data_IF_388583596266
#
_entry.id   IF_388583596266
#
_cell.length_a   1.000
_cell.length_b   1.000
_cell.length_c   1.000
_cell.angle_alpha   90.00
_cell.angle_beta   90.00
_cell.angle_gamma   90.00
#
_symmetry.space_group_name_H-M   'P 1'
#
loop_
_entity.id
_entity.type
_entity.pdbx_description
1 polymer ?
#
# COMPACT_ATOMS: atom_id res chain seq x y z
N UNK A 1 13.10 8.74 -1.56
CA UNK A 1 13.42 9.39 -2.69
C UNK A 1 12.53 8.63 -4.38
N UNK A 2 11.95 9.00 -4.85
CA UNK A 2 10.80 8.74 -5.78
C UNK A 2 11.89 8.66 -7.23
N UNK A 3 12.04 7.83 -8.10
CA UNK A 3 12.95 7.66 -9.73
C UNK A 3 11.52 7.30 -10.62
N UNK A 4 11.39 8.90 -10.95
CA UNK A 4 10.37 9.25 -12.24
C UNK A 4 10.80 8.94 -13.82
N UNK A 5 10.48 8.11 -14.42
CA UNK A 5 10.50 7.64 -15.52
C UNK A 5 9.92 7.78 -16.72
N UNK A 6 10.10 8.84 -17.45
CA UNK A 6 8.84 9.46 -18.37
C UNK A 6 9.96 10.26 -19.85
N UNK A 7 9.61 9.74 -20.66
CA UNK A 7 10.19 11.22 -21.65
C UNK A 7 9.72 12.28 -22.12
N UNK A 8 8.02 12.09 -21.64
CA UNK A 8 7.41 13.29 -22.15
C UNK A 8 8.36 14.70 -21.21
N UNK A 9 9.01 15.32 -21.61
CA UNK A 9 9.37 16.58 -20.84
C UNK A 9 8.67 17.50 -19.58
N UNK A 10 7.33 18.01 -20.32
CA UNK A 10 6.28 18.38 -20.11
C UNK A 10 5.57 17.99 -18.57
N UNK A 11 5.67 16.38 -18.89
CA UNK A 11 4.88 15.66 -17.79
C UNK A 11 5.85 15.72 -16.73
N UNK A 12 7.31 15.07 -17.23
CA UNK A 12 8.15 15.04 -15.89
C UNK A 12 8.88 16.06 -15.60
N UNK A 13 8.65 17.15 -16.15
CA UNK A 13 8.70 18.57 -14.42
C UNK A 13 7.57 18.36 -14.34
N UNK A 14 6.62 18.72 -14.67
CA UNK A 14 4.80 18.42 -13.38
C UNK A 14 4.82 17.81 -12.38
N UNK A 15 5.12 16.25 -12.95
CA UNK A 15 5.42 15.63 -11.85
C UNK A 15 6.17 15.53 -10.77
N UNK A 16 7.85 16.27 -11.06
CA UNK A 16 8.42 16.67 -10.32
C UNK A 16 8.11 17.57 -9.69
N UNK A 17 7.21 18.89 -9.67
CA UNK A 17 7.16 19.74 -8.98
C UNK A 17 6.04 19.56 -8.27
N UNK A 18 5.24 18.52 -8.53
CA UNK A 18 4.01 18.32 -8.12
C UNK A 18 4.52 17.40 -6.57
N UNK A 19 5.59 16.39 -6.85
CA UNK A 19 5.47 15.59 -6.18
C UNK A 19 6.52 16.19 -5.38
N UNK A 20 7.70 17.17 -5.22
CA UNK A 20 8.74 17.85 -4.44
C UNK A 20 7.75 18.98 -3.84
N UNK A 21 6.19 19.20 -3.97
CA UNK A 21 5.74 19.89 -3.38
C UNK A 21 5.21 19.14 -1.84
N UNK A 22 4.99 18.07 -2.16
CA UNK A 22 4.31 17.03 -1.15
C UNK A 22 5.73 16.71 -0.26
N UNK A 23 7.06 17.11 -0.70
CA UNK A 23 7.95 16.89 0.69
C UNK A 23 8.99 15.73 -0.03
N UNK A 24 8.34 15.10 -1.24
CA UNK A 24 9.58 14.02 -1.81
C UNK A 24 10.15 13.93 -2.41
N UNK A 25 12.02 13.25 -2.69
CA UNK A 25 12.81 13.81 -3.22
C UNK A 25 12.52 13.39 -4.46
N UNK A 26 12.77 13.49 -5.81
CA UNK A 26 12.70 13.14 -7.08
C UNK A 26 14.02 13.20 -7.88
N UNK A 27 14.40 11.88 -8.01
CA UNK A 27 14.75 12.19 -9.47
C UNK A 27 14.24 10.92 -11.29
N UNK A 28 14.85 12.25 -11.76
CA UNK A 28 14.37 11.86 -13.33
C UNK A 28 15.04 11.09 -14.07
N UNK A 29 14.35 10.24 -15.03
CA UNK A 29 14.95 9.56 -16.32
C UNK A 29 14.27 9.87 -17.75
N UNK A 30 14.36 10.07 -18.78
CA UNK A 30 14.01 10.14 -19.65
C UNK A 30 13.86 8.69 -20.82
N UNK A 31 14.36 8.08 -19.92
CA UNK A 31 15.08 6.71 -20.53
C UNK A 31 15.68 5.43 -20.19
N UNK A 32 15.07 4.13 -20.89
CA UNK A 32 15.37 3.55 -20.06
C UNK A 32 17.17 3.11 -19.73
N UNK A 33 17.77 3.97 -20.41
CA UNK A 33 19.33 4.06 -20.23
C UNK A 33 19.73 5.17 -18.82
N UNK A 34 18.87 5.87 -19.24
CA UNK A 34 18.86 6.41 -18.03
C UNK A 34 18.61 6.25 -16.41
N UNK A 35 17.39 5.44 -16.38
CA UNK A 35 16.76 4.73 -15.34
C UNK A 35 17.70 3.47 -15.04
N UNK A 36 18.22 3.17 -15.74
CA UNK A 36 19.36 2.12 -15.14
C UNK A 36 20.07 2.16 -13.99
N UNK A 37 20.81 3.56 -13.65
CA UNK A 37 21.56 4.20 -12.81
C UNK A 37 21.02 3.82 -11.90
N UNK A 38 20.01 3.91 -11.50
CA UNK A 38 19.10 3.83 -9.87
C UNK A 38 18.30 2.48 -10.15
N UNK A 39 18.46 1.64 -10.98
CA UNK A 39 18.11 0.28 -10.73
C UNK A 39 19.16 -0.09 -9.46
N UNK A 40 18.94 -0.37 -8.28
CA UNK A 40 19.84 -1.27 -7.06
C UNK A 40 20.13 0.18 -6.54
N UNK A 41 19.67 1.08 -6.40
CA UNK A 41 20.08 1.92 -5.43
C UNK A 41 19.67 2.49 -4.21
N UNK A 42 19.36 2.28 -2.91
CA UNK A 42 19.41 1.91 -1.86
C UNK A 42 18.67 3.27 -1.40
N UNK A 43 18.95 4.39 -1.92
CA UNK A 43 18.12 5.18 -1.77
C UNK A 43 16.50 5.29 -2.28
N UNK A 44 16.25 4.75 -3.29
CA UNK A 44 15.32 4.79 -3.95
C UNK A 44 14.03 3.75 -3.11
N UNK A 45 12.97 4.57 -3.20
CA UNK A 45 11.43 4.03 -2.14
C UNK A 45 10.69 3.39 -3.19
N UNK A 46 10.68 3.93 -4.51
CA UNK A 46 9.74 3.95 -5.40
C UNK A 46 9.88 4.17 -6.61
N UNK A 47 9.87 3.73 -7.78
CA UNK A 47 9.45 3.76 -9.14
C UNK A 47 8.44 4.15 -9.74
N UNK A 48 7.98 5.46 -10.38
CA UNK A 48 7.17 5.92 -11.53
C UNK A 48 7.83 5.92 -13.13
N UNK A 49 7.19 4.55 -13.74
CA UNK A 49 7.39 4.01 -15.32
C UNK A 49 6.32 4.34 -15.98
N UNK A 50 6.93 5.44 -16.83
CA UNK A 50 5.88 5.10 -18.22
C UNK A 50 5.80 3.80 -18.56
N UNK A 51 5.48 3.26 -19.68
CA UNK A 51 5.25 1.74 -20.41
C UNK A 51 6.45 2.49 -21.53
N UNK A 52 6.06 3.00 -22.31
CA UNK A 52 6.50 3.95 -23.63
C UNK A 52 7.91 4.62 -23.61
N UNK A 53 8.87 4.16 -23.80
CA UNK A 53 10.03 4.82 -24.13
C UNK A 53 11.14 4.89 -25.36
N UNK A 54 11.76 5.74 -25.31
CA UNK A 54 12.61 6.40 -26.76
C UNK A 54 12.72 5.21 -26.83
N UNK A 55 13.71 4.30 -26.23
CA UNK A 55 14.76 3.30 -26.00
C UNK A 55 14.77 2.12 -25.61
N UNK A 56 13.25 1.75 -24.98
CA UNK A 56 12.70 0.15 -24.59
C UNK A 56 11.32 0.27 -23.91
N UNK A 57 11.09 -0.19 -22.82
CA UNK A 57 9.76 -0.57 -22.15
C UNK A 57 10.18 -0.28 -20.61
N UNK A 58 8.63 0.46 -20.26
CA UNK A 58 8.64 0.35 -18.39
C UNK A 58 8.75 -1.07 -18.24
N UNK A 59 7.87 -2.04 -19.05
CA UNK A 59 8.16 -3.49 -18.62
C UNK A 59 9.65 -4.26 -18.09
N UNK A 60 10.61 -3.56 -19.30
CA UNK A 60 11.76 -3.87 -18.85
C UNK A 60 12.77 -3.54 -17.98
N UNK A 61 12.29 -2.48 -17.65
CA UNK A 61 12.81 -2.03 -16.50
C UNK A 61 12.23 -2.36 -15.34
N UNK A 62 10.96 -2.68 -15.09
CA UNK A 62 10.32 -3.76 -14.03
C UNK A 62 11.05 -4.34 -14.01
N UNK A 63 10.96 -5.65 -15.02
CA UNK A 63 11.87 -7.20 -14.70
C UNK A 63 13.19 -6.38 -14.08
N UNK A 64 14.22 -5.43 -14.49
CA UNK A 64 15.24 -5.49 -14.17
C UNK A 64 15.24 -4.96 -12.51
N UNK A 65 14.18 -4.15 -11.98
CA UNK A 65 14.15 -3.77 -10.80
C UNK A 65 13.34 -5.12 -9.57
N UNK A 66 12.99 -5.68 -10.66
CA UNK A 66 12.10 -7.29 -9.82
C UNK A 66 13.34 -8.31 -9.56
N UNK A 67 14.52 -8.08 -10.27
CA UNK A 67 15.57 -9.27 -10.10
C UNK A 67 16.56 -9.18 -9.09
N UNK A 68 16.54 -7.72 -8.21
CA UNK A 68 17.07 -7.39 -7.10
C UNK A 68 16.67 -6.56 -6.27
N UNK A 69 15.35 -6.21 -5.98
CA UNK A 69 14.69 -5.34 -5.18
C UNK A 69 12.95 -5.79 -5.45
N UNK A 70 12.60 -5.38 -4.26
CA UNK A 70 11.01 -5.12 -4.03
C UNK A 70 10.61 -3.96 -3.86
N UNK A 71 11.34 -2.59 -4.41
CA UNK A 71 11.15 -1.35 -4.03
C UNK A 71 9.52 -1.25 -5.16
N UNK A 72 8.44 -0.69 -4.51
CA UNK A 72 7.33 -0.60 -5.03
C UNK A 72 7.59 0.14 -6.71
N UNK A 73 6.36 -0.43 -7.60
CA UNK A 73 6.70 0.06 -9.33
C UNK A 73 4.97 0.37 -9.29
N UNK A 74 4.88 1.46 -10.02
CA UNK A 74 3.91 2.21 -10.46
C UNK A 74 3.92 2.86 -11.84
N UNK A 75 3.03 1.69 -12.90
CA UNK A 75 2.83 2.35 -14.25
C UNK A 75 2.16 3.48 -14.47
N UNK A 76 2.52 4.15 -15.05
CA UNK A 76 1.84 5.85 -15.34
C UNK A 76 1.82 5.57 -17.16
N UNK A 77 0.70 5.35 -17.57
CA UNK A 77 0.72 5.07 -19.35
C UNK A 77 -0.59 5.73 -20.01
N UNK A 78 -0.33 5.62 -21.23
CA UNK A 78 -1.38 6.18 -22.03
C UNK A 78 -2.19 5.01 -22.98
N UNK A 79 -1.62 4.12 -22.36
CA UNK A 79 -2.44 2.80 -22.65
C UNK A 79 -3.69 1.95 -21.86
N UNK A 80 -4.70 2.10 -22.32
CA UNK A 80 -6.03 1.48 -21.92
C UNK A 80 -6.21 0.07 -22.00
N UNK A 81 -4.90 -0.69 -22.24
CA UNK A 81 -5.82 -1.85 -23.34
C UNK A 81 -5.41 -3.48 -21.95
N UNK A 82 -6.36 -3.38 -21.70
CA UNK A 82 -6.36 -4.54 -20.36
C UNK A 82 -5.05 -5.43 -21.02
N UNK A 83 -4.99 -6.16 -21.93
CA UNK A 83 -3.58 -6.93 -21.56
C UNK A 83 -2.14 -6.34 -21.54
N UNK A 84 -1.75 -5.29 -21.63
CA UNK A 84 -0.99 -3.98 -21.07
C UNK A 84 -1.13 -4.29 -19.87
N UNK A 85 -2.34 -3.60 -19.21
CA UNK A 85 -1.93 -3.39 -17.46
C UNK A 85 -2.11 -5.44 -17.02
N UNK A 86 -2.73 -6.57 -17.16
CA UNK A 86 -2.47 -7.71 -17.22
C UNK A 86 -0.69 -7.91 -16.98
N UNK A 87 -0.06 -7.58 -17.75
CA UNK A 87 1.33 -7.96 -18.59
C UNK A 87 1.73 -6.90 -17.49
N UNK A 88 1.84 -6.19 -17.41
CA UNK A 88 2.03 -5.19 -16.45
C UNK A 88 2.38 -5.35 -14.57
N UNK A 89 0.77 -6.36 -14.54
CA UNK A 89 1.19 -6.69 -12.99
C UNK A 89 1.71 -8.10 -13.13
N UNK A 90 1.26 -9.10 -14.18
CA UNK A 90 2.25 -10.09 -14.12
C UNK A 90 3.37 -9.91 -13.91
N UNK A 91 4.22 -9.29 -14.30
CA UNK A 91 5.84 -8.76 -14.15
C UNK A 91 6.02 -7.92 -12.83
N UNK A 92 4.86 -8.35 -11.97
CA UNK A 92 5.64 -7.37 -10.41
C UNK A 92 5.10 -6.03 -10.43
N UNK A 93 4.51 -5.36 -10.88
CA UNK A 93 4.25 -4.04 -10.68
C UNK A 93 3.20 -4.28 -9.15
N UNK A 94 3.04 -2.96 -8.93
CA UNK A 94 2.23 -2.89 -7.31
C UNK A 94 0.75 -2.02 -7.87
N UNK A 95 1.00 -0.86 -8.62
CA UNK A 95 0.09 -0.63 -9.80
C UNK A 95 -0.24 -0.42 -11.00
N UNK A 96 -1.13 0.64 -11.47
CA UNK A 96 -1.06 0.75 -12.73
C UNK A 96 -2.30 2.37 -12.63
N UNK A 97 -1.61 3.30 -13.40
CA UNK A 97 -2.60 4.49 -13.65
C UNK A 97 -2.48 5.00 -15.14
N UNK A 98 -3.63 4.82 -15.45
CA UNK A 98 -3.87 5.34 -17.19
C UNK A 98 -4.13 7.10 -16.63
N UNK A 99 -3.08 7.70 -17.96
CA UNK A 99 -3.22 8.74 -18.19
C UNK A 99 -4.25 9.38 -19.04
N UNK A 100 -5.02 10.30 -19.09
CA UNK A 100 -4.46 11.67 -17.97
C UNK A 100 -5.57 10.78 -16.45
N UNK A 101 -4.80 10.97 -16.12
CA UNK A 101 -4.86 11.03 -14.31
C UNK A 101 -5.58 12.22 -13.20
N UNK A 102 -5.48 11.90 -12.47
CA UNK A 102 -6.14 13.23 -11.18
C UNK A 102 -4.87 13.51 -10.27
N UNK A 103 -4.62 14.26 -10.09
CA UNK A 103 -3.37 14.33 -9.23
C UNK A 103 -3.61 14.08 -8.02
N UNK A 104 -4.74 13.83 -7.46
CA UNK A 104 -5.29 13.23 -5.83
C UNK A 104 -4.90 11.59 -6.04
N UNK A 105 -5.75 11.07 -7.21
CA UNK A 105 -5.48 9.83 -7.49
C UNK A 105 -3.79 9.15 -7.64
N UNK A 106 -3.03 10.33 -8.18
CA UNK A 106 -1.94 9.82 -8.04
C UNK A 106 -0.89 9.87 -6.91
N UNK A 107 -1.17 10.85 -6.45
CA UNK A 107 -0.83 10.61 -4.91
C UNK A 107 -1.11 9.89 -3.79
N UNK A 108 -2.69 9.99 -3.86
CA UNK A 108 -3.18 8.63 -3.01
C UNK A 108 -2.49 6.98 -3.06
N UNK A 109 -2.69 6.79 -4.51
CA UNK A 109 -1.82 5.06 -4.97
C UNK A 109 -0.28 5.44 -4.33
N UNK A 110 0.88 6.64 -4.37
CA UNK A 110 1.83 6.83 -4.58
C UNK A 110 2.18 6.58 -2.78
N UNK A 111 1.16 6.85 -1.91
CA UNK A 111 1.50 7.45 -0.38
C UNK A 111 0.57 5.46 -0.12
N UNK A 112 -0.17 5.01 -0.88
CA UNK A 112 -0.89 3.52 -0.45
C UNK A 112 0.51 2.65 -0.57
N UNK A 113 1.26 3.26 -1.80
CA UNK A 113 2.33 1.72 -2.46
C UNK A 113 3.85 2.30 -1.35
N UNK A 114 4.12 3.25 -1.37
CA UNK A 114 4.88 4.06 -0.34
C UNK A 114 4.59 3.61 0.90
N UNK A 115 3.74 3.58 1.72
CA UNK A 115 3.59 3.29 2.79
C UNK A 115 3.56 1.29 3.29
N UNK A 116 3.41 0.75 1.71
CA UNK A 116 3.77 -0.80 1.56
C UNK A 116 5.43 -1.00 2.02
N UNK A 117 6.00 -0.33 1.25
CA UNK A 117 7.37 -0.83 0.95
C UNK A 117 8.53 -0.34 2.37
N UNK A 118 8.01 0.95 3.19
CA UNK A 118 8.82 1.22 4.54
C UNK A 118 8.14 0.35 5.39
N UNK A 119 7.41 -0.77 5.13
CA UNK A 119 6.68 -1.70 5.84
C UNK A 119 7.64 -2.92 5.20
N UNK A 120 8.48 -3.06 4.38
CA UNK A 120 9.29 -4.08 3.80
C UNK A 120 10.17 -4.90 4.44
N UNK A 121 10.82 -3.86 5.41
CA UNK A 121 11.69 -4.52 6.52
C UNK A 121 11.39 -5.67 7.37
N UNK A 122 10.71 -6.50 6.61
CA UNK A 122 10.24 -7.92 7.73
C UNK A 122 9.00 -7.07 8.74
N UNK A 123 7.62 -6.52 8.47
CA UNK A 123 6.85 -5.85 9.15
C UNK A 123 6.02 -7.05 9.96
N UNK A 124 6.33 -7.68 10.78
CA UNK A 124 5.83 -8.89 11.16
C UNK A 124 5.33 -8.08 12.86
N UNK A 125 4.56 -8.09 13.10
CA UNK A 125 3.59 -7.45 14.29
C UNK A 125 3.28 -8.54 14.98
N UNK A 126 3.87 -8.68 16.55
CA UNK A 126 3.63 -10.09 17.15
C UNK A 126 3.45 -9.34 18.76
N UNK A 127 2.04 -10.21 19.25
CA UNK A 127 1.63 -9.94 20.34
C UNK A 127 0.89 -10.98 20.53
N UNK A 128 1.01 -11.81 22.42
CA UNK A 128 0.97 -12.66 22.74
C UNK A 128 0.69 -13.88 21.56
N UNK A 129 -0.34 -15.10 21.35
CA UNK A 129 -0.39 -16.00 20.25
C UNK A 129 -0.48 -15.20 18.84
N UNK A 130 -0.62 -13.83 18.65
CA UNK A 130 -0.78 -13.73 17.62
C UNK A 130 0.54 -13.23 16.53
N UNK A 131 0.16 -12.88 14.97
CA UNK A 131 1.48 -13.08 14.40
C UNK A 131 1.13 -12.50 13.58
N UNK A 132 0.74 -10.88 12.60
CA UNK A 132 0.46 -10.03 11.64
C UNK A 132 1.89 -10.21 10.97
N UNK A 133 1.44 -10.42 9.19
CA UNK A 133 1.93 -10.28 8.26
C UNK A 133 1.54 -9.20 7.47
N UNK A 134 1.85 -7.86 7.68
CA UNK A 134 1.63 -7.21 7.08
C UNK A 134 1.51 -6.71 5.72
N UNK A 135 2.76 -7.58 4.96
CA UNK A 135 3.44 -7.61 3.64
C UNK A 135 2.80 -8.72 2.69
N UNK A 136 2.35 -9.99 3.41
CA UNK A 136 1.55 -10.97 2.69
C UNK A 136 0.22 -10.67 3.06
N UNK A 137 -0.55 -9.73 3.64
CA UNK A 137 -1.79 -9.69 4.00
C UNK A 137 -2.54 -11.16 5.11
N UNK A 138 -1.63 -11.41 6.03
CA UNK A 138 -1.89 -12.63 6.51
C UNK A 138 -1.91 -12.11 8.26
N UNK A 139 -2.89 -12.47 9.26
CA UNK A 139 -2.40 -13.12 10.67
C UNK A 139 -2.82 -14.55 10.63
N UNK A 140 -1.21 -14.44 11.81
CA UNK A 140 -1.84 -16.32 12.42
C UNK A 140 -1.48 -16.49 13.47
N UNK A 141 -2.38 -17.06 14.23
CA UNK A 141 -2.40 -17.72 15.71
C UNK A 141 -1.80 -18.90 15.97
N UNK A 142 -1.01 -19.00 17.19
CA UNK A 142 -0.14 -20.51 17.72
C UNK A 142 0.24 -21.24 15.92
N UNK A 143 0.80 -20.57 15.21
CA UNK A 143 1.32 -20.60 13.73
C UNK A 143 0.14 -21.28 12.89
N UNK A 144 -1.07 -21.37 13.04
CA UNK A 144 -2.18 -20.97 12.18
C UNK A 144 -2.97 -20.11 11.44
N UNK A 145 -2.70 -20.11 10.28
CA UNK A 145 -3.28 -19.09 9.46
C UNK A 145 -5.17 -18.70 9.90
N UNK A 146 -5.10 -17.24 10.06
CA UNK A 146 -6.88 -16.97 10.41
C UNK A 146 -7.21 -16.53 8.93
N UNK A 147 -8.42 -17.27 8.54
CA UNK A 147 -9.22 -16.78 7.96
C UNK A 147 -9.48 -15.18 7.82
N UNK A 148 -9.08 -14.74 7.15
CA UNK A 148 -9.33 -12.95 7.54
C UNK A 148 -9.16 -12.32 6.01
N UNK A 149 -10.74 -11.97 5.99
CA UNK A 149 -10.97 -10.72 4.56
C UNK A 149 -9.90 -9.50 4.79
N UNK A 150 -10.00 -8.92 3.55
CA UNK A 150 -9.06 -7.76 3.19
C UNK A 150 -9.65 -6.51 4.20
N UNK A 151 -11.18 -6.70 4.29
CA UNK A 151 -11.40 -5.64 5.18
C UNK A 151 -11.18 -5.53 6.81
N UNK A 152 -11.02 -6.89 6.99
CA UNK A 152 -11.18 -6.97 8.41
C UNK A 152 -9.33 -7.16 8.59
N UNK A 153 -8.61 -7.43 8.08
CA UNK A 153 -6.89 -7.07 7.31
C UNK A 153 -6.75 -5.70 7.74
N UNK A 154 -7.49 -4.75 7.33
CA UNK A 154 -7.30 -3.51 7.25
C UNK A 154 -7.57 -2.71 8.08
N UNK A 155 -8.69 -2.99 8.74
CA UNK A 155 -8.70 -2.59 10.12
C UNK A 155 -8.07 -3.09 11.22
N UNK A 156 -7.51 -4.12 11.13
CA UNK A 156 -6.77 -4.73 12.63
C UNK A 156 -5.48 -3.71 12.41
N UNK A 157 -4.85 -3.75 11.05
CA UNK A 157 -3.53 -2.85 10.77
C UNK A 157 -3.94 -1.48 11.02
N UNK A 158 -4.86 -0.78 10.69
CA UNK A 158 -4.88 0.58 11.31
C UNK A 158 -5.21 0.44 12.57
N UNK A 159 -5.73 -0.34 13.41
CA UNK A 159 -5.83 -0.43 15.05
C UNK A 159 -4.09 -0.93 15.31
N UNK A 160 -3.41 -1.36 14.81
CA UNK A 160 -2.29 -1.93 15.56
C UNK A 160 -1.34 -0.31 14.82
N UNK A 161 -1.01 0.17 13.71
CA UNK A 161 -1.11 1.54 13.18
C UNK A 161 -0.93 2.85 14.76
N UNK A 162 -2.19 2.50 15.16
CA UNK A 162 -2.39 3.69 16.58
C UNK A 162 -2.93 2.71 18.05
N UNK A 163 -1.68 1.88 17.85
CA UNK A 163 -1.87 1.07 19.36
C UNK A 163 -2.12 2.04 20.44
N UNK A 164 -2.84 1.56 21.17
CA UNK A 164 -2.22 2.11 22.69
C UNK A 164 -3.27 3.58 22.59
N UNK A 165 -3.92 4.29 21.39
CA UNK A 165 -4.65 4.90 20.75
C UNK A 165 -6.23 4.82 20.89
N UNK A 166 -7.14 5.66 20.99
CA UNK A 166 -8.67 5.35 20.56
C UNK A 166 -8.90 5.71 19.20
N UNK A 167 -9.02 4.77 18.33
CA UNK A 167 -9.61 4.96 16.76
C UNK A 167 -11.03 4.92 16.61
N UNK A 168 -11.18 6.27 16.39
CA UNK A 168 -12.40 7.04 15.73
C UNK A 168 -13.40 6.23 14.99
N UNK A 169 -15.03 5.58 14.98
CA UNK A 169 -15.59 5.09 14.10
C UNK A 169 -15.43 5.34 13.05
N UNK A 170 -16.10 6.67 12.92
CA UNK A 170 -15.85 7.98 11.38
C UNK A 170 -14.44 7.56 10.55
N UNK A 171 -13.03 7.84 11.52
CA UNK A 171 -12.03 7.36 10.51
C UNK A 171 -11.84 5.81 10.15
N UNK A 172 -12.38 4.91 10.91
CA UNK A 172 -12.08 3.30 9.98
C UNK A 172 -13.23 3.55 8.64
N UNK A 173 -14.31 4.10 9.08
CA UNK A 173 -15.68 4.00 7.82
C UNK A 173 -14.57 4.77 6.78
N UNK A 174 -14.08 5.63 7.04
CA UNK A 174 -13.53 6.93 5.82
C UNK A 174 -11.96 6.23 5.17
N UNK A 175 -11.54 5.03 5.94
CA UNK A 175 -10.18 4.50 5.46
C UNK A 175 -10.40 3.17 4.51
N UNK A 176 -11.79 2.41 5.34
CA UNK A 176 -12.02 1.47 4.72
C UNK A 176 -13.00 1.40 3.54
N UNK A 177 -14.02 2.45 3.94
CA UNK A 177 -14.98 2.01 2.52
C UNK A 177 -15.32 3.20 1.90
N UNK A 178 -14.83 4.34 2.05
CA UNK A 178 -14.94 5.80 1.53
C UNK A 178 -14.44 5.77 0.27
N UNK A 179 -13.01 5.34 0.24
CA UNK A 179 -12.36 4.76 -1.19
C UNK A 179 -13.21 4.23 -2.56
N UNK A 180 -14.19 3.61 -2.03
CA UNK A 180 -14.82 2.67 -3.04
C UNK A 180 -16.12 3.59 -3.27
N UNK A 181 -16.18 4.65 -2.73
CA UNK A 181 -18.49 5.30 -2.95
C UNK A 181 -19.11 4.26 -3.02
N UNK A 182 -18.92 3.31 -1.75
CA UNK A 182 -20.10 2.19 -1.52
C UNK A 182 -20.99 2.57 0.37
N UNK A 183 -22.02 3.80 0.18
CA UNK A 183 -22.77 4.10 1.18
C UNK A 183 -22.53 2.81 1.83
N UNK A 184 -22.22 2.46 2.90
CA UNK A 184 -21.73 0.99 3.97
C UNK A 184 -22.97 1.02 5.15
N UNK A 185 -23.38 0.53 5.58
CA UNK A 185 -24.74 1.01 6.42
C UNK A 185 -23.54 1.27 8.09
N UNK A 186 -24.11 1.67 9.02
CA UNK A 186 -23.38 2.01 10.18
C UNK A 186 -22.77 0.60 11.36
N UNK A 187 -23.77 -0.58 10.64
CA UNK A 187 -23.74 -1.48 11.27
C UNK A 187 -22.59 -2.63 10.92
N UNK A 188 -22.07 -2.22 9.63
CA UNK A 188 -20.89 -3.18 9.11
C UNK A 188 -19.82 -3.41 9.58
N UNK A 189 -19.18 -1.99 10.15
CA UNK A 189 -17.76 -1.93 11.27
C UNK A 189 -18.24 -2.87 12.69
N UNK A 190 -19.42 -3.15 12.96
CA UNK A 190 -19.69 -3.64 14.63
C UNK A 190 -19.87 -5.09 14.28
N UNK A 191 -20.19 -5.64 12.88
CA UNK A 191 -20.13 -6.97 12.72
C UNK A 191 -18.86 -7.44 12.49
N UNK A 192 -18.24 -6.50 11.71
CA UNK A 192 -16.11 -6.79 11.33
C UNK A 192 -15.86 -6.71 12.45
N UNK A 193 -15.82 -5.91 13.17
CA UNK A 193 -15.15 -6.15 14.73
C UNK A 193 -15.68 -7.03 15.39
N UNK A 194 -16.83 -7.57 15.93
CA UNK A 194 -17.19 -8.74 16.04
C UNK A 194 -16.24 -10.29 15.38
N UNK A 195 -16.73 -10.28 14.47
CA UNK A 195 -15.62 -11.02 13.61
C UNK A 195 -14.54 -11.53 13.83
N UNK A 196 -13.65 -10.04 13.94
CA UNK A 196 -12.52 -9.71 13.66
C UNK A 196 -11.57 -10.15 15.26
N UNK A 197 -12.68 -9.94 16.44
CA UNK A 197 -12.36 -10.17 17.88
C UNK A 197 -12.51 -11.55 18.35
N UNK A 198 -13.53 -12.57 17.40
CA UNK A 198 -13.93 -13.63 17.40
C UNK A 198 -12.42 -14.27 17.01
N UNK A 199 -12.07 -14.25 15.71
CA UNK A 199 -11.17 -15.21 15.11
C UNK A 199 -9.67 -14.73 15.70
N UNK A 200 -9.24 -13.31 16.39
CA UNK A 200 -7.76 -13.06 17.17
C UNK A 200 -8.05 -13.90 18.50
N UNK A 201 -8.97 -13.95 19.48
CA UNK A 201 -9.36 -14.58 20.64
C UNK A 201 -8.66 -13.99 21.61
N UNK A 202 -8.41 -14.33 22.64
CA UNK A 202 -7.86 -13.72 23.58
C UNK A 202 -6.31 -14.41 23.94
N UNK A 203 -5.22 -13.43 24.46
CA UNK A 203 -4.36 -14.27 25.20
C UNK A 203 -3.59 -14.47 26.48
N UNK A 204 -2.94 -15.02 26.59
CA UNK A 204 -2.09 -14.95 28.40
C UNK A 204 -3.04 -15.92 29.15
N UNK A 205 -2.83 -15.88 30.39
CA UNK A 205 -3.64 -16.57 31.73
C UNK A 205 -4.21 -15.86 31.67
N UNK A 206 -4.45 -14.51 31.65
CA UNK A 206 -6.08 -13.66 32.17
C UNK A 206 -7.06 -13.28 30.75
N UNK A 207 -6.84 -13.88 30.02
CA UNK A 207 -7.62 -14.00 28.48
C UNK A 207 -7.63 -12.87 28.29
N UNK A 208 -6.68 -12.09 28.04
CA UNK A 208 -6.59 -10.96 27.73
C UNK A 208 -7.32 -10.30 26.14
N UNK A 209 -8.11 -9.35 26.38
CA UNK A 209 -8.71 -8.96 24.52
C UNK A 209 -7.19 -8.33 24.15
N UNK A 210 -7.27 -8.69 22.66
CA UNK A 210 -6.52 -7.50 21.88
C UNK A 210 -6.80 -6.13 21.10
N UNK A 211 -7.98 -5.91 21.53
CA UNK A 211 -8.82 -4.66 20.88
C UNK A 211 -10.32 -4.89 21.74
N UNK A 212 -10.02 -3.33 22.38
CA UNK A 212 -10.86 -2.71 23.78
C UNK A 212 -12.11 -1.97 22.49
N UNK A 213 -13.62 -1.79 23.05
CA UNK A 213 -14.44 -1.22 22.58
C UNK A 213 -14.52 -0.38 23.16
N UNK A 214 -14.05 1.23 23.18
CA UNK A 214 -14.97 2.26 23.83
C UNK A 214 -15.90 2.79 23.24
N UNK A 215 -17.03 2.73 24.63
CA UNK A 215 -18.85 2.61 23.88
C UNK A 215 -18.96 4.25 23.23
N UNK A 216 -19.61 4.20 22.41
CA UNK A 216 -19.66 5.21 21.46
C UNK A 216 -18.58 6.24 20.90
N UNK A 217 -17.76 5.62 21.21
CA UNK A 217 -16.06 6.28 20.53
C UNK A 217 -15.51 5.38 19.55
N UNK A 218 -14.96 4.48 19.12
CA UNK A 218 -14.34 3.74 18.82
C UNK A 218 -13.62 2.37 19.10
N UNK A 219 -12.71 1.91 18.67
CA UNK A 219 -11.65 0.89 18.99
C UNK A 219 -10.02 1.54 19.34
N UNK A 220 -9.69 0.85 20.55
CA UNK A 220 -8.54 0.46 20.88
C UNK A 220 -7.58 -1.27 20.66
N UNK A 221 -6.32 -0.93 19.96
CA UNK A 221 -5.44 -2.02 20.18
C UNK A 221 -5.13 -1.74 20.89
N UNK A 222 -4.79 -2.92 22.45
CA UNK A 222 -4.29 -2.59 23.74
C UNK A 222 -3.12 -2.96 23.79
N UNK A 223 -2.65 -2.29 23.91
CA UNK A 223 -0.39 -2.32 24.38
C UNK A 223 -0.18 -3.45 25.09
#
# INVERSE_FOLDING_TARGET
>A
MIAVVEDEKELCESLKLLLTDKGYEIVTAGSCGEADKFIGNPQIDMFLLDVKLPDGSGFDICRKIRKSSEVPVIFLTSCDNEEEIVTGLDIGADDYITKPFYTKELLSRISANLRRSKFNAGNIYKKGDIVVDFDRYKISRHGEELNISTNEFDIVRILIENKGRVVRRDVIYEKIWDVHGNFVEYNTLTVAMSRIKAKLGTYGEKNQQYIETIRNVGYRWID
#
